data_IF_933879649556
#
_entry.id   IF_933879649556
#
_cell.length_a   1.000
_cell.length_b   1.000
_cell.length_c   1.000
_cell.angle_alpha   90.00
_cell.angle_beta   90.00
_cell.angle_gamma   90.00
#
_symmetry.space_group_name_H-M   'P 1'
#
loop_
_entity.id
_entity.type
_entity.pdbx_description
1 polymer ?
#
# COMPACT_ATOMS: atom_id res chain seq x y z
N UNK A 1 -57.83 -26.42 -6.21
CA UNK A 1 -56.98 -26.99 -7.07
C UNK A 1 -56.05 -25.90 -7.85
N UNK A 2 -56.48 -24.92 -8.18
CA UNK A 2 -55.48 -23.97 -8.46
C UNK A 2 -54.40 -23.65 -7.42
N UNK A 3 -54.36 -24.12 -6.37
CA UNK A 3 -53.49 -22.82 -5.15
C UNK A 3 -52.13 -24.00 -4.91
N UNK A 4 -52.75 -25.82 -5.38
CA UNK A 4 -51.51 -26.50 -5.03
C UNK A 4 -51.13 -26.84 -6.29
N UNK A 5 -51.41 -26.92 -7.60
CA UNK A 5 -50.84 -26.42 -8.69
C UNK A 5 -49.53 -25.20 -8.90
N UNK A 6 -50.09 -24.15 -8.37
CA UNK A 6 -49.21 -22.81 -8.12
C UNK A 6 -47.73 -22.69 -7.00
N UNK A 7 -48.10 -23.50 -5.81
CA UNK A 7 -47.06 -24.38 -5.00
C UNK A 7 -46.41 -25.32 -5.67
N UNK A 8 -46.51 -25.98 -6.60
CA UNK A 8 -45.57 -27.44 -7.43
C UNK A 8 -45.06 -26.36 -8.09
N UNK A 9 -45.60 -25.65 -8.81
CA UNK A 9 -44.68 -24.79 -10.31
C UNK A 9 -43.58 -23.92 -9.77
N UNK A 10 -44.04 -23.34 -8.37
CA UNK A 10 -43.09 -22.03 -8.10
C UNK A 10 -42.05 -23.10 -7.52
N UNK A 11 -42.00 -24.39 -6.74
CA UNK A 11 -40.99 -25.06 -6.16
C UNK A 11 -39.82 -25.72 -7.08
N UNK A 12 -40.79 -26.21 -8.49
CA UNK A 12 -40.41 -27.06 -9.42
C UNK A 12 -39.41 -26.00 -10.22
N UNK A 13 -40.14 -24.59 -10.25
CA UNK A 13 -38.83 -23.37 -11.05
C UNK A 13 -37.88 -22.90 -9.69
N UNK A 14 -38.04 -22.81 -8.55
CA UNK A 14 -36.74 -22.48 -7.94
C UNK A 14 -35.78 -23.57 -7.95
N UNK A 15 -36.20 -24.73 -8.05
CA UNK A 15 -35.63 -25.90 -8.44
C UNK A 15 -34.86 -25.95 -9.21
N UNK A 16 -35.61 -25.42 -10.59
CA UNK A 16 -34.58 -25.21 -11.67
C UNK A 16 -34.20 -24.26 -12.13
N UNK A 17 -34.18 -23.19 -11.39
CA UNK A 17 -33.17 -22.02 -11.02
C UNK A 17 -32.06 -22.12 -10.14
N UNK A 18 -32.48 -22.94 -8.99
CA UNK A 18 -31.12 -23.39 -7.75
C UNK A 18 -30.52 -24.18 -8.57
N UNK A 19 -30.94 -25.13 -9.06
CA UNK A 19 -30.60 -26.51 -10.34
C UNK A 19 -29.20 -25.73 -11.15
N UNK A 20 -29.61 -24.60 -11.77
CA UNK A 20 -28.70 -23.89 -13.11
C UNK A 20 -27.43 -23.13 -12.55
N UNK A 21 -28.47 -22.32 -11.09
CA UNK A 21 -27.33 -21.44 -10.57
C UNK A 21 -26.12 -22.78 -9.88
N UNK A 22 -26.36 -23.83 -9.36
CA UNK A 22 -25.58 -24.62 -9.18
C UNK A 22 -24.81 -25.24 -10.02
N UNK A 23 -25.03 -25.34 -10.98
CA UNK A 23 -24.24 -25.76 -12.54
C UNK A 23 -23.24 -24.97 -12.67
N UNK A 24 -23.72 -23.67 -12.53
CA UNK A 24 -22.89 -22.43 -12.80
C UNK A 24 -21.47 -22.66 -11.86
N UNK A 25 -22.24 -22.85 -10.76
CA UNK A 25 -20.92 -22.63 -9.58
C UNK A 25 -20.32 -23.88 -9.19
N UNK A 26 -20.73 -25.04 -9.97
CA UNK A 26 -19.84 -26.47 -9.46
C UNK A 26 -18.62 -27.10 -10.02
N UNK A 27 -18.38 -25.94 -10.92
CA UNK A 27 -16.76 -26.03 -11.43
C UNK A 27 -15.72 -25.12 -10.16
N UNK A 28 -16.06 -24.45 -9.45
CA UNK A 28 -15.46 -23.13 -8.17
C UNK A 28 -15.38 -23.55 -7.32
N UNK A 29 -15.88 -24.85 -7.06
CA UNK A 29 -15.57 -25.19 -5.71
C UNK A 29 -14.25 -25.21 -4.91
N UNK A 30 -13.19 -25.55 -5.75
CA UNK A 30 -11.85 -25.34 -4.74
C UNK A 30 -11.19 -23.98 -5.04
N UNK A 31 -11.22 -23.36 -5.86
CA UNK A 31 -10.69 -22.26 -6.56
C UNK A 31 -11.44 -20.98 -5.51
N UNK A 32 -12.76 -21.00 -5.64
CA UNK A 32 -13.64 -20.16 -4.77
C UNK A 32 -13.80 -20.19 -3.46
N UNK A 33 -13.21 -21.67 -2.59
CA UNK A 33 -13.08 -21.99 -1.42
C UNK A 33 -11.74 -21.47 -1.10
N UNK A 34 -10.64 -21.84 -2.32
CA UNK A 34 -8.86 -20.82 -1.41
C UNK A 34 -9.55 -19.73 -1.58
N UNK A 35 -10.10 -19.20 -2.54
CA UNK A 35 -10.00 -17.44 -2.15
C UNK A 35 -10.63 -16.77 -0.93
N UNK A 36 -12.12 -17.39 -0.72
CA UNK A 36 -12.87 -17.14 0.61
C UNK A 36 -11.75 -17.35 1.70
N UNK A 37 -11.04 -18.43 1.81
CA UNK A 37 -9.87 -18.51 2.73
C UNK A 37 -8.78 -17.53 2.83
N UNK A 38 -8.87 -17.09 1.78
CA UNK A 38 -7.57 -16.00 1.52
C UNK A 38 -7.87 -14.69 2.23
N UNK A 39 -9.26 -14.46 1.56
CA UNK A 39 -10.07 -13.07 1.89
C UNK A 39 -10.35 -13.03 3.14
N UNK A 40 -10.44 -14.24 4.14
CA UNK A 40 -11.18 -14.45 5.96
C UNK A 40 -9.16 -14.11 6.25
N UNK A 41 -8.60 -14.83 5.48
CA UNK A 41 -6.93 -14.70 6.36
C UNK A 41 -6.65 -12.96 5.97
N UNK A 42 -6.79 -12.40 5.14
CA UNK A 42 -6.45 -10.95 5.05
C UNK A 42 -7.55 -10.39 5.67
N UNK A 43 -8.60 -10.57 5.85
CA UNK A 43 -9.50 -9.73 6.52
C UNK A 43 -9.32 -10.00 8.07
N UNK A 44 -8.41 -10.78 8.86
CA UNK A 44 -8.09 -11.33 9.85
C UNK A 44 -6.58 -10.49 10.50
N UNK A 45 -5.58 -10.55 9.29
CA UNK A 45 -4.60 -10.25 9.64
C UNK A 45 -4.94 -8.62 9.31
N UNK A 46 -5.56 -7.85 8.55
CA UNK A 46 -5.78 -6.27 8.65
C UNK A 46 -6.72 -6.16 9.40
N UNK A 47 -7.68 -6.97 10.11
CA UNK A 47 -8.25 -6.35 11.29
C UNK A 47 -6.99 -6.56 12.67
N UNK A 48 -6.47 -7.57 13.05
CA UNK A 48 -5.64 -8.00 14.19
C UNK A 48 -4.59 -6.63 13.54
N UNK A 49 -4.09 -6.08 12.94
CA UNK A 49 -2.90 -4.77 12.07
C UNK A 49 -4.14 -3.76 12.92
N UNK A 50 -5.62 -3.44 12.67
CA UNK A 50 -5.98 -2.02 12.93
C UNK A 50 -6.08 -2.32 14.42
N UNK A 51 -6.50 -3.03 15.19
CA UNK A 51 -6.46 -3.51 16.61
C UNK A 51 -5.27 -3.27 17.78
N UNK A 52 -4.02 -3.56 16.52
CA UNK A 52 -2.76 -3.44 17.73
C UNK A 52 -2.22 -1.52 17.40
N UNK A 53 -3.01 -1.11 16.35
CA UNK A 53 -2.94 0.24 15.99
C UNK A 53 -3.77 1.26 16.56
N UNK A 54 -4.66 0.25 17.40
CA UNK A 54 -5.93 0.64 18.32
C UNK A 54 -6.81 2.04 16.81
N UNK A 55 -6.71 1.64 15.81
CA UNK A 55 -7.82 2.41 14.60
C UNK A 55 -9.01 1.30 14.30
N UNK A 56 -9.29 0.47 14.67
CA UNK A 56 -10.49 -0.90 14.68
C UNK A 56 -11.55 0.18 14.50
N UNK A 57 -12.21 -0.18 13.21
CA UNK A 57 -13.29 0.98 13.04
C UNK A 57 -13.99 -0.32 11.86
N UNK A 58 -15.25 -0.48 12.33
CA UNK A 58 -16.13 -1.33 11.43
C UNK A 58 -16.08 -0.89 9.76
N UNK A 59 -16.15 0.40 9.55
CA UNK A 59 -15.71 0.87 8.02
C UNK A 59 -14.37 -0.39 7.32
N UNK A 60 -13.68 -0.86 8.39
CA UNK A 60 -12.55 -1.91 7.59
C UNK A 60 -13.42 -3.24 7.34
N UNK A 61 -14.31 -3.45 8.16
CA UNK A 61 -15.05 -5.47 8.27
C UNK A 61 -15.53 -4.83 6.80
N UNK A 62 -16.06 -3.59 6.83
CA UNK A 62 -17.26 -3.54 5.58
C UNK A 62 -16.53 -3.39 4.39
N UNK A 63 -14.98 -3.15 4.44
CA UNK A 63 -14.48 -3.43 3.25
C UNK A 63 -14.07 -4.52 2.75
N UNK A 64 -13.73 -5.45 3.82
CA UNK A 64 -13.88 -6.94 3.67
C UNK A 64 -15.03 -7.79 3.04
N UNK A 65 -15.94 -7.17 3.00
CA UNK A 65 -17.25 -7.82 2.54
C UNK A 65 -17.67 -7.38 1.41
N UNK A 66 -17.32 -6.22 1.47
CA UNK A 66 -17.11 -5.24 -0.21
C UNK A 66 -16.37 -5.98 -1.22
N UNK A 67 -15.27 -6.55 -0.53
CA UNK A 67 -14.38 -7.75 -1.66
C UNK A 67 -14.96 -8.84 -2.07
N UNK A 68 -15.19 -9.82 -1.06
CA UNK A 68 -16.15 -10.84 -1.29
C UNK A 68 -17.04 -10.86 -1.87
N UNK A 69 -17.92 -9.63 -2.03
CA UNK A 69 -19.25 -9.83 -3.11
C UNK A 69 -18.73 -9.22 -4.37
N UNK A 70 -17.49 -8.35 -4.68
CA UNK A 70 -17.17 -7.69 -5.79
C UNK A 70 -16.64 -8.86 -6.11
N UNK A 71 -15.79 -9.63 -5.62
CA UNK A 71 -14.68 -10.70 -6.54
C UNK A 71 -15.64 -11.98 -6.43
N UNK A 72 -16.79 -12.62 -5.65
CA UNK A 72 -17.78 -13.28 -6.78
C UNK A 72 -18.99 -12.84 -7.90
N UNK A 73 -18.63 -11.39 -8.02
CA UNK A 73 -19.60 -11.18 -9.02
C UNK A 73 -19.19 -10.82 -9.77
N UNK A 74 -17.59 -11.01 -9.88
CA UNK A 74 -16.48 -10.45 -10.67
C UNK A 74 -16.32 -11.75 -11.72
N UNK A 75 -16.06 -13.17 -10.80
CA UNK A 75 -15.93 -14.51 -11.24
C UNK A 75 -17.16 -14.95 -11.61
N UNK A 76 -18.57 -14.78 -10.87
CA UNK A 76 -19.76 -14.50 -11.79
C UNK A 76 -19.72 -14.64 -13.19
N UNK A 77 -19.53 -13.18 -13.59
CA UNK A 77 -19.41 -12.29 -15.00
C UNK A 77 -18.83 -12.92 -15.76
N UNK A 78 -17.32 -13.14 -15.51
CA UNK A 78 -15.96 -14.12 -16.31
C UNK A 78 -16.91 -15.30 -16.61
N UNK A 79 -17.67 -15.92 -15.50
CA UNK A 79 -17.82 -17.45 -16.01
C UNK A 79 -19.30 -17.30 -17.13
N UNK A 80 -20.13 -16.79 -16.94
CA UNK A 80 -20.83 -16.59 -17.45
C UNK A 80 -20.55 -16.27 -19.44
N UNK A 81 -19.71 -15.35 -19.24
CA UNK A 81 -18.88 -14.56 -20.54
C UNK A 81 -18.27 -16.34 -21.49
N UNK A 82 -17.60 -16.56 -19.94
CA UNK A 82 -16.75 -17.71 -20.85
C UNK A 82 -17.82 -19.03 -21.11
N UNK A 83 -19.17 -19.14 -20.73
CA UNK A 83 -20.37 -19.90 -21.02
C UNK A 83 -20.66 -20.08 -22.42
N UNK A 84 -21.08 -18.47 -22.28
CA UNK A 84 -21.36 -17.86 -23.68
C UNK A 84 -20.43 -18.04 -24.87
N UNK A 85 -18.79 -17.91 -24.87
CA UNK A 85 -18.29 -18.63 -25.28
C UNK A 85 -17.84 -19.90 -25.47
N UNK A 86 -18.19 -20.96 -24.78
CA UNK A 86 -18.12 -22.47 -24.40
C UNK A 86 -19.24 -22.96 -25.23
N UNK A 87 -20.17 -22.16 -26.35
CA UNK A 87 -20.82 -22.75 -27.07
C UNK A 87 -20.04 -23.58 -28.28
N UNK A 88 -19.02 -23.04 -28.48
CA UNK A 88 -18.00 -23.82 -29.63
C UNK A 88 -16.64 -24.88 -29.01
N UNK A 89 -16.20 -24.87 -28.02
CA UNK A 89 -15.45 -25.58 -26.87
C UNK A 89 -15.54 -25.55 -25.45
N UNK A 90 -15.73 -26.78 -24.34
CA UNK A 90 -16.08 -26.83 -23.11
C UNK A 90 -14.64 -26.48 -22.07
N UNK A 91 -14.51 -25.40 -21.79
CA UNK A 91 -13.31 -24.64 -21.22
C UNK A 91 -13.20 -23.88 -19.62
N UNK A 92 -12.70 -24.39 -18.94
CA UNK A 92 -12.75 -23.24 -17.83
C UNK A 92 -11.53 -22.47 -17.52
N UNK A 93 -10.42 -22.75 -18.29
CA UNK A 93 -9.47 -21.86 -18.60
C UNK A 93 -9.19 -20.27 -18.11
N UNK A 94 -10.60 -19.38 -18.67
CA UNK A 94 -10.29 -18.12 -18.28
C UNK A 94 -10.67 -17.68 -16.74
N UNK A 95 -11.68 -18.70 -16.55
CA UNK A 95 -12.43 -18.59 -15.21
C UNK A 95 -11.08 -18.86 -14.15
N UNK A 96 -10.18 -19.95 -14.32
CA UNK A 96 -9.13 -20.56 -13.64
C UNK A 96 -7.76 -19.46 -13.75
N UNK A 97 -7.74 -18.50 -14.63
CA UNK A 97 -6.86 -17.87 -14.64
C UNK A 97 -6.70 -16.24 -13.81
N UNK A 98 -8.20 -16.34 -14.10
CA UNK A 98 -8.26 -15.15 -12.99
C UNK A 98 -8.54 -15.35 -11.92
N UNK A 99 -9.17 -16.15 -11.62
CA UNK A 99 -9.35 -17.00 -10.08
C UNK A 99 -8.06 -17.14 -9.34
N UNK A 100 -7.13 -17.62 -10.09
CA UNK A 100 -5.26 -17.68 -9.76
C UNK A 100 -4.94 -16.06 -9.30
N UNK A 101 -5.34 -15.33 -10.15
CA UNK A 101 -4.69 -14.01 -9.83
C UNK A 101 -5.33 -13.05 -9.11
N UNK A 102 -6.86 -13.40 -8.73
CA UNK A 102 -7.52 -12.86 -7.45
C UNK A 102 -6.43 -13.25 -6.20
N UNK A 103 -6.08 -14.99 -6.35
CA UNK A 103 -5.58 -15.46 -4.73
C UNK A 103 -4.07 -15.08 -4.91
N UNK A 104 -3.59 -14.51 -5.99
CA UNK A 104 -2.40 -14.53 -5.87
C UNK A 104 -2.68 -12.73 -5.50
N UNK A 105 -3.40 -11.99 -5.55
CA UNK A 105 -3.49 -10.44 -5.10
C UNK A 105 -3.94 -10.76 -3.61
N UNK A 106 -4.68 -11.40 -2.73
CA UNK A 106 -5.12 -11.60 -1.67
C UNK A 106 -3.59 -12.09 -0.96
N UNK A 107 -3.07 -12.86 -1.57
CA UNK A 107 -1.66 -13.62 -1.06
C UNK A 107 -0.93 -12.64 -0.25
N UNK A 108 -0.73 -11.37 -1.66
CA UNK A 108 0.12 -10.42 -1.37
C UNK A 108 -0.36 -9.73 -0.32
N UNK A 109 -1.45 -8.88 -0.97
CA UNK A 109 -2.29 -8.40 0.57
C UNK A 109 -2.04 -9.43 1.91
N UNK A 110 -2.53 -10.03 2.34
CA UNK A 110 -2.07 -11.27 3.48
C UNK A 110 -0.38 -11.22 3.89
N UNK A 111 0.37 -11.34 2.91
CA UNK A 111 1.81 -11.16 3.16
C UNK A 111 2.40 -9.36 3.62
N UNK A 112 1.46 -8.43 2.68
CA UNK A 112 1.78 -7.02 3.38
C UNK A 112 1.29 -6.39 4.78
N UNK A 113 0.14 -7.54 5.04
CA UNK A 113 -0.47 -7.31 6.39
C UNK A 113 -0.11 -8.11 7.40
N UNK A 114 0.93 -9.12 7.00
CA UNK A 114 1.82 -9.88 8.16
C UNK A 114 3.37 -9.14 8.02
N UNK A 115 3.53 -8.49 7.24
CA UNK A 115 5.02 -7.58 7.12
C UNK A 115 4.88 -6.29 8.11
N UNK A 116 3.17 -5.88 8.24
CA UNK A 116 3.39 -4.60 8.71
C UNK A 116 2.89 -4.90 10.15
N UNK A 117 2.31 -6.40 10.27
CA UNK A 117 2.24 -6.46 12.08
C UNK A 117 3.74 -6.76 12.33
N UNK A 118 5.41 -7.12 11.84
CA UNK A 118 6.10 -7.94 11.96
C UNK A 118 6.34 -9.46 11.99
N UNK A 119 5.94 -10.01 11.32
CA UNK A 119 5.95 -11.71 11.34
C UNK A 119 7.48 -11.77 10.83
N UNK A 120 8.13 -12.34 10.98
CA UNK A 120 9.75 -12.72 10.16
C UNK A 120 8.92 -13.46 9.07
N UNK A 121 8.80 -12.84 8.09
CA UNK A 121 8.90 -13.80 6.70
C UNK A 121 10.40 -13.52 6.02
N UNK A 122 10.19 -14.94 5.57
CA UNK A 122 12.03 -15.16 4.78
C UNK A 122 12.26 -14.32 4.10
N UNK A 123 13.70 -13.40 4.10
CA UNK A 123 14.33 -12.50 3.74
C UNK A 123 13.91 -12.19 2.38
N UNK A 124 14.03 -12.90 1.45
CA UNK A 124 13.88 -13.28 -0.30
C UNK A 124 12.34 -12.66 -0.29
N UNK A 125 10.97 -12.81 0.70
CA UNK A 125 9.77 -12.86 -0.22
C UNK A 125 9.58 -11.00 0.42
N UNK A 126 10.02 -10.59 1.79
CA UNK A 126 9.95 -9.43 2.31
C UNK A 126 10.54 -8.62 1.40
N UNK A 127 12.27 -8.48 0.81
CA UNK A 127 12.85 -7.80 -0.10
C UNK A 127 12.30 -7.92 -1.38
N UNK A 128 11.59 -9.02 -2.00
CA UNK A 128 10.21 -8.67 -3.25
C UNK A 128 9.23 -7.61 -2.92
N UNK A 129 8.49 -7.69 -1.86
CA UNK A 129 7.43 -7.07 -1.66
C UNK A 129 7.95 -6.02 -1.62
N UNK A 130 8.91 -5.72 -0.76
CA UNK A 130 9.89 -3.77 -0.66
C UNK A 130 9.94 -4.03 -1.79
N UNK A 131 10.48 -4.49 -2.63
CA UNK A 131 11.09 -4.19 -4.20
C UNK A 131 10.25 -4.09 -5.20
N UNK A 132 9.10 -5.21 -5.06
CA UNK A 132 7.73 -4.30 -5.95
C UNK A 132 7.53 -3.14 -5.51
N UNK A 133 7.06 -2.94 -4.33
CA UNK A 133 6.39 -1.51 -3.76
C UNK A 133 7.75 -0.42 -4.23
N UNK A 134 8.74 -0.50 -4.58
CA UNK A 134 9.68 0.56 -4.70
C UNK A 134 10.02 0.48 -5.75
N UNK A 135 9.68 -0.66 -6.65
CA UNK A 135 10.31 -0.55 -8.38
C UNK A 135 9.50 -0.39 -9.26
N UNK A 136 7.96 -0.35 -8.54
CA UNK A 136 6.75 -0.31 -9.75
C UNK A 136 5.89 0.99 -9.21
N UNK A 137 5.42 2.12 -10.18
CA UNK A 137 4.83 3.60 -9.25
C UNK A 137 3.45 2.71 -9.38
N UNK A 138 3.42 3.52 -8.14
CA UNK A 138 2.33 3.01 -7.21
C UNK A 138 1.13 2.96 -8.45
N UNK A 139 1.03 3.55 -9.01
CA UNK A 139 0.28 3.72 -10.15
C UNK A 139 -0.20 2.51 -11.04
N UNK A 140 0.39 1.46 -11.24
CA UNK A 140 0.05 0.37 -12.00
C UNK A 140 -0.44 -0.32 -11.45
N UNK A 141 -0.22 -0.95 -9.83
CA UNK A 141 -0.58 -2.26 -9.09
C UNK A 141 -2.08 -1.22 -8.41
N UNK A 142 -2.60 -0.31 -8.06
CA UNK A 142 -3.65 0.17 -8.19
C UNK A 142 -4.41 1.11 -8.73
N UNK A 143 -5.35 1.02 -9.87
CA UNK A 143 -6.51 1.23 -10.66
C UNK A 143 -7.17 2.62 -9.84
N UNK A 144 -7.09 3.11 -10.09
CA UNK A 144 -8.68 4.81 -9.75
C UNK A 144 -7.81 5.56 -8.48
N UNK A 145 -7.74 7.18 -8.56
CA UNK A 145 -7.95 8.01 -7.31
C UNK A 145 -7.15 7.54 -6.43
N UNK A 146 -5.94 8.59 -6.73
CA UNK A 146 -4.86 8.75 -5.14
C UNK A 146 -5.56 10.04 -5.12
N UNK A 147 -6.24 10.07 -4.27
CA UNK A 147 -7.04 11.18 -3.56
C UNK A 147 -5.46 11.84 -1.90
N UNK A 148 -6.05 13.30 -2.47
CA UNK A 148 -4.76 13.89 -1.61
C UNK A 148 -4.78 13.36 0.34
N UNK A 149 -6.08 12.53 0.78
CA UNK A 149 -5.87 11.95 2.02
C UNK A 149 -5.46 10.64 2.11
N UNK A 150 -4.99 10.03 1.23
CA UNK A 150 -4.32 8.52 0.77
C UNK A 150 -2.47 8.77 1.41
N UNK A 151 -1.84 9.84 1.08
CA UNK A 151 -0.54 10.05 0.95
C UNK A 151 -0.03 10.55 2.52
N UNK A 152 -1.04 11.24 2.73
CA UNK A 152 -0.98 12.08 4.21
C UNK A 152 -1.16 10.82 5.33
N UNK A 153 -1.81 9.82 5.10
CA UNK A 153 -2.14 8.35 6.22
C UNK A 153 -1.39 7.90 5.73
N UNK A 154 -0.93 7.30 4.31
CA UNK A 154 0.38 6.30 4.44
C UNK A 154 1.58 6.97 5.61
N UNK A 155 2.05 8.11 5.30
CA UNK A 155 3.30 8.96 6.17
C UNK A 155 3.20 8.64 7.69
N UNK A 156 1.62 8.84 7.89
CA UNK A 156 1.43 8.43 9.44
C UNK A 156 1.31 7.16 9.60
N UNK A 157 1.24 6.60 9.30
CA UNK A 157 1.10 4.79 8.98
C UNK A 157 2.33 4.42 9.01
N UNK A 158 3.16 4.65 8.15
CA UNK A 158 4.73 4.25 8.06
C UNK A 158 5.15 5.00 9.74
N UNK A 159 4.78 6.02 10.22
CA UNK A 159 5.05 6.77 11.72
C UNK A 159 4.83 5.75 12.60
N UNK A 160 3.22 5.22 12.62
CA UNK A 160 2.89 4.25 13.58
C UNK A 160 3.50 2.89 13.76
N UNK A 161 4.01 2.84 12.39
CA UNK A 161 4.23 1.08 12.50
C UNK A 161 6.22 1.41 12.72
N UNK A 162 6.78 2.54 12.30
CA UNK A 162 8.66 2.77 12.69
C UNK A 162 8.24 2.88 14.87
N UNK A 163 7.79 3.97 15.38
CA UNK A 163 8.01 4.52 16.00
C UNK A 163 7.93 3.38 17.57
N UNK A 164 6.85 2.82 17.72
CA UNK A 164 6.54 1.75 18.54
C UNK A 164 8.18 0.33 18.88
N UNK A 165 8.89 0.13 18.03
CA UNK A 165 10.05 -0.83 18.12
C UNK A 165 11.60 0.03 18.22
N UNK A 166 11.32 1.35 18.19
CA UNK A 166 12.28 2.31 18.95
C UNK A 166 12.98 2.71 20.05
N UNK A 167 13.15 1.71 20.66
CA UNK A 167 13.25 2.37 22.40
C UNK A 167 13.90 3.58 22.44
N UNK A 168 14.62 4.23 22.10
CA UNK A 168 15.30 5.05 22.10
C UNK A 168 14.36 6.75 21.72
N UNK A 169 14.19 7.47 23.09
CA UNK A 169 13.48 8.24 23.07
C UNK A 169 13.67 10.04 22.06
N UNK A 170 15.25 9.83 21.61
CA UNK A 170 15.37 10.42 20.97
C UNK A 170 15.36 10.81 19.57
N UNK A 171 15.73 9.45 19.11
CA UNK A 171 15.44 8.83 18.22
C UNK A 171 14.27 8.44 17.54
N UNK A 172 13.56 8.33 18.01
CA UNK A 172 11.89 8.25 18.06
C UNK A 172 11.43 9.76 18.03
N UNK A 173 11.77 10.90 18.34
CA UNK A 173 11.64 11.86 18.32
C UNK A 173 12.12 12.76 17.01
N UNK A 174 12.87 12.24 16.73
CA UNK A 174 14.43 12.66 15.78
C UNK A 174 13.23 12.92 14.50
N UNK A 175 12.84 11.00 14.22
CA UNK A 175 12.02 11.05 13.12
C UNK A 175 10.58 11.30 13.00
N UNK A 176 10.13 11.52 14.27
CA UNK A 176 8.48 11.73 14.71
C UNK A 176 8.76 13.31 13.78
N UNK A 177 9.65 14.46 14.31
CA UNK A 177 9.92 15.75 13.53
C UNK A 177 10.31 15.42 12.18
N UNK A 178 11.09 14.31 11.68
CA UNK A 178 11.49 14.50 10.47
C UNK A 178 10.49 13.90 9.37
N UNK A 179 9.41 13.39 9.75
CA UNK A 179 8.03 12.78 9.59
C UNK A 179 7.17 13.85 9.00
N UNK A 180 6.92 14.55 9.82
CA UNK A 180 5.52 15.62 10.00
C UNK A 180 6.06 16.90 8.87
N UNK A 181 8.16 17.37 9.00
CA UNK A 181 8.25 18.19 8.29
C UNK A 181 7.85 17.42 6.47
N UNK A 182 8.40 16.21 6.44
CA UNK A 182 8.01 15.88 5.09
C UNK A 182 6.96 15.61 4.89
N UNK A 183 6.03 14.94 5.26
CA UNK A 183 4.06 15.28 5.93
C UNK A 183 3.86 17.20 5.15
N UNK A 184 4.37 18.11 5.35
CA UNK A 184 4.60 19.28 5.21
C UNK A 184 4.61 19.39 3.94
N UNK A 185 5.96 18.81 3.51
CA UNK A 185 6.27 19.13 1.74
C UNK A 185 5.49 18.29 1.09
N UNK A 186 4.92 17.23 1.14
CA UNK A 186 3.94 16.55 0.28
C UNK A 186 2.40 17.43 0.28
N UNK A 187 2.22 17.89 1.21
CA UNK A 187 0.95 18.86 1.37
C UNK A 187 1.53 20.28 0.31
N UNK A 188 2.43 20.53 0.70
CA UNK A 188 2.56 21.82 -0.19
C UNK A 188 2.85 21.34 -2.03
N UNK A 189 3.29 20.32 -2.13
CA UNK A 189 3.53 19.77 -3.50
C UNK A 189 2.32 19.07 -4.02
N UNK A 190 1.67 18.77 -3.04
CA UNK A 190 -0.12 18.69 -3.44
C UNK A 190 -0.85 19.74 -4.18
N UNK A 191 -0.47 20.39 -3.53
CA UNK A 191 -1.69 21.30 -3.71
C UNK A 191 -1.27 22.94 -4.48
N UNK A 192 -0.17 23.09 -4.24
CA UNK A 192 0.68 23.75 -4.91
C UNK A 192 1.00 23.52 -5.86
N UNK A 193 1.07 22.88 -6.90
CA UNK A 193 2.30 21.97 -7.86
C UNK A 193 1.95 22.61 -9.10
N UNK A 194 1.00 23.16 -9.37
CA UNK A 194 0.90 24.37 -10.67
C UNK A 194 1.77 25.54 -10.62
N UNK A 195 2.36 26.28 -9.14
CA UNK A 195 3.02 27.19 -8.85
C UNK A 195 4.81 26.60 -9.04
N UNK A 196 5.06 25.49 -8.55
CA UNK A 196 5.85 24.85 -8.59
C UNK A 196 6.28 24.50 -10.21
N UNK A 197 5.71 24.16 -10.49
CA UNK A 197 5.79 23.59 -12.09
C UNK A 197 6.57 24.44 -13.22
N UNK A 198 6.99 23.77 -14.05
CA UNK A 198 7.88 24.58 -14.94
C UNK A 198 7.91 23.47 -16.31
N UNK A 199 7.43 24.20 -17.49
CA UNK A 199 7.84 23.56 -19.07
C UNK A 199 9.43 23.29 -19.17
N UNK A 200 10.25 24.38 -18.21
CA UNK A 200 11.81 23.70 -18.33
C UNK A 200 11.95 22.97 -16.96
N UNK A 201 12.19 21.79 -17.64
CA UNK A 201 12.84 20.53 -16.98
C UNK A 201 13.78 20.95 -15.39
N UNK A 202 15.02 21.59 -16.00
CA UNK A 202 15.83 22.19 -15.16
C UNK A 202 15.24 22.65 -14.05
N UNK A 203 14.78 23.64 -14.31
CA UNK A 203 13.74 24.83 -13.44
C UNK A 203 13.02 23.89 -12.75
N UNK A 204 11.93 23.33 -13.05
CA UNK A 204 11.42 22.33 -12.17
C UNK A 204 11.94 21.58 -11.39
N UNK A 205 13.20 20.80 -11.26
CA UNK A 205 14.46 20.11 -10.63
C UNK A 205 14.70 20.99 -9.66
N UNK A 206 15.26 22.37 -9.90
CA UNK A 206 15.43 23.34 -9.44
C UNK A 206 14.87 23.81 -7.96
N UNK A 207 13.30 24.16 -8.31
CA UNK A 207 12.46 24.56 -7.26
C UNK A 207 12.25 23.17 -6.16
N UNK A 208 11.95 21.59 -7.17
CA UNK A 208 11.39 20.53 -6.05
C UNK A 208 13.09 20.56 -5.09
N UNK A 209 14.07 20.28 -5.77
CA UNK A 209 14.89 20.36 -5.01
C UNK A 209 15.57 21.62 -4.08
N UNK A 210 15.25 22.73 -3.83
CA UNK A 210 14.78 23.63 -3.55
C UNK A 210 13.92 23.52 -2.09
N UNK A 211 12.82 22.81 -2.66
CA UNK A 211 11.99 22.76 -1.47
C UNK A 211 12.54 21.42 -0.36
N UNK A 212 12.96 20.56 -0.59
CA UNK A 212 13.37 19.31 -0.61
C UNK A 212 14.58 19.97 0.83
N UNK A 213 15.68 20.77 0.21
CA UNK A 213 16.52 21.61 0.79
C UNK A 213 16.15 22.50 1.89
N UNK A 214 15.24 23.19 1.91
CA UNK A 214 14.38 24.08 2.98
C UNK A 214 13.93 23.01 3.89
N UNK A 215 13.72 21.67 3.75
CA UNK A 215 13.35 20.72 4.11
C UNK A 215 13.75 19.76 5.40
N UNK A 216 14.82 19.95 4.43
CA UNK A 216 16.08 19.57 5.26
C UNK A 216 16.69 20.21 6.63
N UNK A 217 16.33 21.68 6.16
CA UNK A 217 17.01 22.62 7.21
C UNK A 217 15.74 22.84 8.15
N UNK A 218 14.58 22.88 7.73
CA UNK A 218 13.18 22.60 9.10
C UNK A 218 14.01 21.99 10.04
N UNK A 219 14.20 20.99 9.39
CA UNK A 219 13.89 18.80 10.74
C UNK A 219 15.21 19.53 10.97
N UNK A 220 16.27 19.82 10.71
CA UNK A 220 17.45 20.59 11.35
C UNK A 220 17.61 21.29 12.43
N UNK A 221 16.76 22.13 11.98
CA UNK A 221 16.42 23.30 13.13
C UNK A 221 15.44 23.01 14.37
N UNK A 222 14.09 21.96 13.66
CA UNK A 222 14.13 21.30 14.82
C UNK A 222 14.24 20.28 15.78
N UNK A 223 15.20 19.84 15.24
CA UNK A 223 16.06 18.84 16.07
C UNK A 223 16.73 19.79 17.36
N UNK A 224 17.67 20.34 16.52
CA UNK A 224 17.87 21.51 17.91
C UNK A 224 17.18 22.28 18.55
N UNK A 225 15.86 22.90 18.37
CA UNK A 225 15.65 23.24 19.10
C UNK A 225 14.71 22.50 20.27
N UNK A 226 14.27 20.92 19.83
CA UNK A 226 13.49 20.26 20.80
C UNK A 226 14.79 19.54 21.12
N UNK A 227 16.05 19.45 21.45
CA UNK A 227 17.12 19.21 22.62
C UNK A 227 18.18 17.80 22.46
N UNK A 228 17.73 17.57 20.96
CA UNK A 228 17.97 16.06 20.10
C UNK A 228 19.54 15.94 19.96
N UNK A 229 19.97 15.19 21.30
CA UNK A 229 21.59 15.09 20.63
C UNK A 229 22.07 15.34 19.80
N UNK A 230 23.40 15.71 19.92
CA UNK A 230 24.15 15.67 18.64
C UNK A 230 24.63 14.56 18.12
N UNK A 231 25.39 14.12 18.70
CA UNK A 231 25.45 12.20 18.46
C UNK A 231 24.72 11.72 17.72
N UNK A 232 23.40 11.35 18.34
CA UNK A 232 21.98 11.00 17.86
C UNK A 232 22.03 11.53 16.25
N UNK A 233 22.00 12.86 16.57
CA UNK A 233 21.96 13.72 14.93
C UNK A 233 22.99 12.85 14.48
N UNK A 234 24.15 13.37 14.56
CA UNK A 234 25.45 12.76 13.55
C UNK A 234 25.34 11.33 12.96
N UNK A 235 25.52 10.33 14.52
CA UNK A 235 24.83 8.45 14.31
C UNK A 235 24.07 8.72 12.91
N UNK A 236 22.44 9.23 12.96
CA UNK A 236 21.88 9.31 11.75
C UNK A 236 21.99 9.73 10.19
N UNK A 237 22.58 10.93 10.17
CA UNK A 237 23.25 11.79 8.99
C UNK A 237 24.32 10.82 8.34
N UNK A 238 24.81 10.10 8.85
CA UNK A 238 26.35 9.50 8.95
C UNK A 238 25.99 8.16 7.65
N UNK A 239 24.70 7.46 7.84
CA UNK A 239 24.64 6.34 7.10
C UNK A 239 22.94 6.92 6.27
N UNK A 240 22.55 8.29 6.55
CA UNK A 240 21.48 8.27 5.67
C UNK A 240 21.56 9.34 4.40
N UNK A 241 22.56 9.77 4.67
CA UNK A 241 23.20 11.36 3.66
C UNK A 241 23.29 10.39 1.90
N UNK A 242 24.13 9.24 2.66
CA UNK A 242 24.10 8.34 0.98
C UNK A 242 22.70 7.99 0.56
N UNK A 243 22.22 7.91 1.42
CA UNK A 243 20.81 7.46 0.51
C UNK A 243 19.77 8.57 -0.18
N UNK A 244 19.84 9.66 0.50
CA UNK A 244 18.96 11.00 0.65
C UNK A 244 19.78 11.26 -0.54
N UNK A 245 21.00 11.25 -1.17
CA UNK A 245 21.88 11.79 -2.42
C UNK A 245 21.02 11.12 -3.22
N UNK A 246 21.48 9.81 -3.36
CA UNK A 246 20.67 8.43 -4.33
C UNK A 246 19.61 8.84 -4.77
N UNK A 247 18.64 9.12 -3.35
CA UNK A 247 17.36 9.68 -3.87
C UNK A 247 17.20 11.05 -4.46
N UNK A 248 17.79 11.90 -4.25
CA UNK A 248 17.59 13.06 -5.05
C UNK A 248 17.54 12.67 -6.48
N UNK A 249 19.30 12.60 -6.79
CA UNK A 249 18.98 11.57 -8.01
C UNK A 249 18.23 11.28 -8.78
N UNK A 250 17.33 10.47 -7.66
CA UNK A 250 15.97 9.87 -8.80
C UNK A 250 14.97 10.70 -8.98
N UNK A 251 15.18 12.03 -8.13
CA UNK A 251 14.15 13.24 -8.15
C UNK A 251 14.62 14.07 -9.85
N UNK A 252 15.47 14.01 -9.81
CA UNK A 252 16.26 14.28 -11.09
C UNK A 252 15.81 13.81 -12.32
N UNK A 253 15.63 12.52 -12.74
CA UNK A 253 15.11 11.96 -13.33
C UNK A 253 13.72 12.17 -13.63
N UNK A 254 12.53 12.05 -12.26
CA UNK A 254 11.23 12.29 -13.20
C UNK A 254 11.49 13.82 -13.20
N UNK A 255 12.15 15.01 -12.91
CA UNK A 255 11.76 16.13 -13.31
C UNK A 255 11.84 16.02 -14.76
N UNK A 256 13.34 15.65 -15.57
CA UNK A 256 13.75 15.25 -16.31
C UNK A 256 13.19 15.03 -17.86
N UNK A 257 12.07 13.61 -17.43
CA UNK A 257 11.37 12.70 -18.15
C UNK A 257 10.16 13.62 -19.14
N UNK A 258 9.56 13.22 -19.97
CA UNK A 258 8.96 13.96 -20.77
C UNK A 258 7.07 13.69 -20.52
N UNK A 259 6.83 13.10 -19.31
CA UNK A 259 5.46 13.38 -18.94
C UNK A 259 4.68 14.53 -18.42
N UNK A 260 3.54 14.29 -18.26
CA UNK A 260 2.47 15.46 -18.40
C UNK A 260 3.09 16.14 -17.15
N UNK A 261 2.35 17.08 -16.21
CA UNK A 261 2.45 17.93 -14.97
C UNK A 261 1.86 17.20 -14.12
N UNK A 262 0.85 16.71 -14.09
CA UNK A 262 0.26 16.02 -13.15
C UNK A 262 0.50 14.69 -12.89
N UNK A 263 1.05 13.40 -13.76
CA UNK A 263 1.83 12.76 -13.78
C UNK A 263 3.48 12.46 -13.25
N UNK A 264 3.92 14.10 -13.17
CA UNK A 264 5.45 14.31 -12.78
C UNK A 264 5.02 14.27 -11.20
N UNK A 265 3.85 15.29 -10.74
CA UNK A 265 3.57 15.72 -9.72
C UNK A 265 3.46 14.16 -8.53
N UNK A 266 2.49 13.13 -9.36
CA UNK A 266 2.18 11.98 -8.54
C UNK A 266 3.95 11.20 -8.53
N UNK A 267 4.59 11.02 -9.31
CA UNK A 267 5.53 10.18 -9.20
C UNK A 267 7.01 11.07 -8.48
N UNK A 268 7.10 12.11 -8.23
CA UNK A 268 7.39 12.89 -7.60
C UNK A 268 6.96 12.66 -5.97
N UNK A 269 6.01 12.71 -5.67
CA UNK A 269 5.45 12.53 -4.12
C UNK A 269 5.34 10.94 -4.06
N UNK A 270 5.50 9.83 -5.37
CA UNK A 270 5.59 8.39 -4.90
C UNK A 270 7.35 8.20 -4.89
N UNK A 271 7.98 8.80 -5.08
CA UNK A 271 9.05 9.00 -4.67
C UNK A 271 9.38 9.33 -3.59
N UNK A 272 8.97 9.83 -2.64
CA UNK A 272 9.30 10.65 -1.60
C UNK A 272 8.90 9.72 -0.69
N UNK A 273 7.38 9.36 -0.61
CA UNK A 273 7.10 7.94 -0.30
C UNK A 273 7.75 6.77 -0.01
N UNK A 274 8.39 6.11 -1.07
CA UNK A 274 9.75 5.28 -1.32
C UNK A 274 10.66 5.63 -0.41
N UNK A 275 11.18 6.62 -0.20
CA UNK A 275 12.64 7.10 0.20
C UNK A 275 11.95 7.16 1.52
N UNK A 276 10.79 7.64 2.12
CA UNK A 276 10.68 7.21 3.40
C UNK A 276 10.57 5.91 4.28
N UNK A 277 9.68 5.28 3.74
CA UNK A 277 9.96 3.66 3.56
C UNK A 277 10.78 3.14 3.92
N UNK A 278 11.76 3.56 2.97
CA UNK A 278 12.82 3.46 3.14
C UNK A 278 13.88 3.35 4.76
N UNK A 279 13.62 4.57 4.92
CA UNK A 279 13.93 5.04 5.80
C UNK A 279 13.82 4.38 7.43
N UNK A 280 12.22 3.92 6.97
CA UNK A 280 12.20 3.34 8.52
C UNK A 280 12.62 1.65 8.09
N UNK A 281 12.13 1.26 7.24
CA UNK A 281 13.33 -0.06 7.05
C UNK A 281 14.29 -0.42 7.23
N UNK A 282 15.31 0.48 7.04
CA UNK A 282 16.65 0.64 7.54
C UNK A 282 16.59 0.98 8.96
N UNK A 283 16.28 1.97 9.60
CA UNK A 283 16.29 1.89 11.14
C UNK A 283 16.08 0.67 11.32
N UNK A 284 15.03 0.01 11.08
CA UNK A 284 14.67 -1.36 11.54
C UNK A 284 15.62 -2.83 11.12
N UNK A 285 16.04 -2.47 10.02
CA UNK A 285 17.75 -3.33 9.71
C UNK A 285 18.68 -2.79 10.38
N UNK A 286 19.19 -1.64 10.90
CA UNK A 286 19.89 -1.21 11.55
C UNK A 286 19.83 -1.65 12.92
N UNK A 287 19.88 -2.91 12.92
CA UNK A 287 19.97 -3.63 14.42
C UNK A 287 20.66 -2.65 16.05
N UNK A 288 19.61 -2.70 16.88
CA UNK A 288 20.05 -2.36 17.88
C UNK A 288 21.39 -1.05 18.25
N UNK A 289 22.67 -2.01 18.15
CA UNK A 289 23.82 -1.97 18.45
C UNK A 289 24.72 -0.57 17.85
N UNK A 290 23.83 0.58 16.57
CA UNK A 290 24.29 1.27 16.15
C UNK A 290 23.85 2.71 16.63
N UNK A 291 22.35 2.04 17.35
CA UNK A 291 21.49 2.82 17.96
C UNK A 291 21.90 3.80 19.40
N UNK A 292 22.59 2.63 19.99
CA UNK A 292 23.05 2.60 21.28
C UNK A 292 23.85 3.86 21.74
N UNK A 293 24.72 4.56 20.72
CA UNK A 293 25.41 5.80 20.96
C UNK A 293 24.81 6.86 21.80
N UNK A 294 23.22 6.44 22.35
CA UNK A 294 22.66 7.95 22.81
C UNK A 294 22.30 7.25 24.34
N UNK A 295 23.08 6.21 24.72
CA UNK A 295 23.07 6.39 26.27
C UNK A 295 23.40 7.95 27.00
N UNK A 296 22.39 8.25 27.46
CA UNK A 296 22.79 9.13 28.51
C UNK A 296 23.85 8.99 29.37
N UNK A 297 25.13 9.40 29.31
CA UNK A 297 25.78 9.91 30.82
C UNK A 297 24.77 10.83 31.75
#
# INVERSE_FOLDING_TARGET
MNNVVKLSTNNLFNKITMGIFLSIISPFKTEIIILVLMLLLDTFTGTIYAIKMRKFSSTGLKKGLKKVFFYSLFLLVIRLVEIGISSIYSTTILTNIFASTLIIIEATSSLENLVLLGVPLPKGISDFILKQISNTPISNLVISSTHRQDYIEEINDMLSVALPIVEDKYFKRLLEIKFEEWTSLVNHIDVDFSSIYSDNKEILFFRISTLVSATRIRIRDRWLKEGIPAECIKSFNDWHEIKFTKWLATLKLVCLNDNDMDKKKTEIIEKLLVFLYKTITDIKKAELHKLKGCSAN
#
